data_IF_771728492795
#
_entry.id   IF_771728492795
#
_cell.length_a   1.000
_cell.length_b   1.000
_cell.length_c   1.000
_cell.angle_alpha   90.00
_cell.angle_beta   90.00
_cell.angle_gamma   90.00
#
_symmetry.space_group_name_H-M   'P 1'
#
loop_
_entity.id
_entity.type
_entity.pdbx_description
1 polymer ?
#
# COMPACT_ATOMS: atom_id res chain seq x y z
N UNK A 1 49.35 -25.29 -44.76
CA UNK A 1 49.04 -25.63 -43.86
C UNK A 1 48.45 -25.06 -43.12
N UNK A 2 46.85 -25.25 -42.35
CA UNK A 2 46.08 -26.62 -42.69
C UNK A 2 44.88 -25.93 -42.66
N UNK A 3 43.68 -25.78 -43.31
CA UNK A 3 42.02 -25.60 -43.69
C UNK A 3 41.73 -26.89 -42.50
N UNK A 4 40.90 -26.35 -41.29
CA UNK A 4 40.22 -27.32 -40.08
C UNK A 4 38.74 -26.86 -40.78
N UNK A 5 37.98 -28.24 -40.28
CA UNK A 5 36.83 -28.07 -41.19
C UNK A 5 35.56 -28.29 -39.96
N UNK A 6 35.06 -26.93 -40.05
CA UNK A 6 33.42 -26.63 -39.18
C UNK A 6 32.55 -26.52 -39.56
N UNK A 7 32.27 -26.42 -41.13
CA UNK A 7 31.61 -25.56 -41.93
C UNK A 7 30.19 -26.62 -41.77
N UNK A 8 30.30 -27.61 -41.56
CA UNK A 8 29.14 -28.94 -41.71
C UNK A 8 27.87 -28.98 -40.76
N UNK A 9 28.18 -28.57 -39.63
CA UNK A 9 26.96 -29.05 -38.64
C UNK A 9 26.29 -28.12 -38.53
N UNK A 10 26.47 -26.84 -38.21
CA UNK A 10 25.94 -25.56 -38.38
C UNK A 10 24.95 -25.41 -39.70
N UNK A 11 25.22 -25.73 -40.37
CA UNK A 11 24.02 -26.19 -41.51
C UNK A 11 23.36 -27.09 -41.75
N UNK A 12 23.06 -28.55 -41.01
CA UNK A 12 22.48 -29.13 -40.54
C UNK A 12 21.38 -29.07 -39.65
N UNK A 13 22.09 -28.04 -38.30
CA UNK A 13 21.26 -27.69 -37.53
C UNK A 13 20.10 -26.67 -38.00
N UNK A 14 20.11 -25.83 -38.90
CA UNK A 14 19.18 -24.80 -39.81
C UNK A 14 18.15 -25.66 -40.35
N UNK A 15 18.50 -26.63 -41.35
CA UNK A 15 17.74 -27.53 -42.10
C UNK A 15 16.81 -28.25 -41.28
N UNK A 16 17.07 -28.74 -40.05
CA UNK A 16 16.41 -29.48 -39.26
C UNK A 16 15.15 -28.57 -38.47
N UNK A 17 15.41 -27.11 -38.17
CA UNK A 17 14.41 -26.73 -37.82
C UNK A 17 13.12 -25.73 -38.89
N UNK A 18 13.41 -25.96 -40.12
CA UNK A 18 12.39 -25.67 -41.03
C UNK A 18 11.38 -26.97 -41.15
N UNK A 19 11.93 -28.13 -40.89
CA UNK A 19 10.78 -29.34 -41.36
C UNK A 19 9.91 -29.39 -40.29
N UNK A 20 10.02 -28.99 -38.44
CA UNK A 20 9.21 -28.87 -37.59
C UNK A 20 7.96 -27.57 -37.90
N UNK A 21 8.52 -26.57 -39.18
CA UNK A 21 7.68 -25.50 -38.84
C UNK A 21 6.22 -26.20 -39.87
N UNK A 22 6.63 -26.60 -40.99
CA UNK A 22 5.47 -27.14 -41.78
C UNK A 22 4.42 -27.98 -41.63
N UNK A 23 4.42 -28.65 -40.48
CA UNK A 23 3.44 -29.42 -40.00
C UNK A 23 2.43 -28.62 -38.99
N UNK A 24 2.33 -27.64 -38.85
CA UNK A 24 1.09 -27.04 -37.82
C UNK A 24 0.63 -25.99 -39.04
N UNK A 25 0.55 -26.09 -40.16
CA UNK A 25 -0.14 -25.47 -40.82
C UNK A 25 -1.94 -25.44 -41.56
N UNK A 26 -2.52 -26.92 -40.79
CA UNK A 26 -3.74 -26.76 -40.70
C UNK A 26 -4.50 -26.76 -39.70
N UNK A 27 -4.63 -26.08 -38.51
CA UNK A 27 -5.71 -25.80 -38.18
C UNK A 27 -7.07 -25.19 -38.31
N UNK A 28 -8.20 -25.78 -38.35
CA UNK A 28 -9.40 -25.53 -39.17
C UNK A 28 -9.78 -24.20 -38.48
N UNK A 29 -10.35 -23.12 -38.88
CA UNK A 29 -10.59 -22.01 -38.20
C UNK A 29 -12.03 -22.55 -37.30
N UNK A 30 -12.66 -23.38 -37.40
CA UNK A 30 -13.43 -23.96 -36.52
C UNK A 30 -13.24 -24.44 -35.21
N UNK A 31 -12.28 -24.90 -34.99
CA UNK A 31 -11.61 -25.58 -33.64
C UNK A 31 -11.31 -23.96 -32.80
N UNK A 32 -10.37 -22.95 -33.44
CA UNK A 32 -10.36 -21.70 -32.61
C UNK A 32 -11.83 -21.20 -32.30
N UNK A 33 -12.73 -21.26 -33.08
CA UNK A 33 -14.10 -20.45 -32.71
C UNK A 33 -14.42 -21.67 -31.34
N UNK A 34 -14.67 -22.68 -31.35
CA UNK A 34 -15.11 -23.85 -30.49
C UNK A 34 -14.12 -23.68 -28.77
N UNK A 35 -13.45 -23.12 -29.07
CA UNK A 35 -12.27 -22.91 -27.75
C UNK A 35 -12.06 -21.78 -27.63
N UNK A 36 -12.88 -20.29 -28.32
CA UNK A 36 -13.49 -19.72 -27.89
C UNK A 36 -14.76 -19.47 -27.28
N UNK A 37 -15.76 -20.56 -27.76
CA UNK A 37 -16.78 -20.62 -27.03
C UNK A 37 -17.05 -21.55 -25.82
N UNK A 38 -16.07 -22.48 -25.23
CA UNK A 38 -16.36 -22.80 -24.49
C UNK A 38 -15.73 -22.74 -22.95
N UNK A 39 -16.37 -21.92 -22.50
CA UNK A 39 -15.87 -20.78 -21.29
C UNK A 39 -16.34 -20.20 -20.63
N UNK A 40 -17.85 -20.13 -20.39
CA UNK A 40 -18.50 -19.50 -19.34
C UNK A 40 -18.38 -20.42 -18.10
N UNK A 41 -16.88 -20.47 -17.36
CA UNK A 41 -16.68 -21.17 -16.10
C UNK A 41 -17.64 -20.08 -15.58
N UNK A 42 -18.44 -20.81 -14.14
CA UNK A 42 -19.50 -20.98 -13.50
C UNK A 42 -18.83 -19.64 -12.71
N UNK A 43 -19.43 -18.80 -12.28
CA UNK A 43 -18.86 -17.60 -11.52
C UNK A 43 -18.16 -17.73 -10.47
N UNK A 44 -18.21 -18.93 -9.65
CA UNK A 44 -17.72 -19.26 -8.48
C UNK A 44 -16.27 -19.78 -9.01
N UNK A 45 -16.10 -20.15 -10.39
CA UNK A 45 -14.17 -20.59 -11.00
C UNK A 45 -13.43 -19.32 -10.87
N UNK A 46 -14.57 -18.13 -11.23
CA UNK A 46 -13.81 -17.20 -11.37
C UNK A 46 -13.39 -16.21 -10.65
N UNK A 47 -13.60 -16.33 -9.17
CA UNK A 47 -14.14 -15.63 -8.44
C UNK A 47 -12.81 -16.38 -7.27
N UNK A 48 -12.57 -17.68 -7.31
CA UNK A 48 -11.44 -18.43 -6.99
C UNK A 48 -10.59 -18.50 -7.39
N UNK A 49 -10.25 -18.10 -8.38
CA UNK A 49 -9.10 -17.71 -9.29
C UNK A 49 -8.59 -16.46 -9.12
N UNK A 50 -9.19 -15.77 -9.11
CA UNK A 50 -9.11 -14.55 -8.79
C UNK A 50 -8.56 -13.84 -7.25
N UNK A 51 -8.88 -14.67 -6.24
CA UNK A 51 -8.59 -14.94 -4.56
C UNK A 51 -7.48 -16.01 -5.07
N UNK A 52 -6.83 -17.10 -6.17
CA UNK A 52 -5.79 -17.89 -6.05
C UNK A 52 -4.35 -16.79 -6.35
N UNK A 53 -4.91 -15.50 -7.24
CA UNK A 53 -3.95 -14.84 -8.04
C UNK A 53 -3.56 -14.28 -6.47
N UNK A 54 -4.36 -13.27 -6.33
CA UNK A 54 -4.78 -12.34 -5.15
C UNK A 54 -3.49 -13.02 -3.81
N UNK A 55 -4.16 -14.28 -3.40
CA UNK A 55 -3.16 -14.74 -2.70
C UNK A 55 -1.56 -15.46 -3.36
N UNK A 56 -1.08 -15.81 -4.46
CA UNK A 56 0.14 -16.02 -4.83
C UNK A 56 0.52 -14.88 -4.73
N UNK A 57 0.50 -13.38 -5.36
CA UNK A 57 1.05 -11.89 -5.00
C UNK A 57 1.42 -11.89 -3.37
N UNK A 58 0.29 -11.85 -2.51
CA UNK A 58 0.72 -12.15 -1.33
C UNK A 58 1.96 -12.89 -0.48
N UNK A 59 1.91 -14.08 -1.02
CA UNK A 59 2.83 -15.33 -0.77
C UNK A 59 4.01 -14.64 -1.33
N UNK A 60 4.24 -14.10 -2.24
CA UNK A 60 5.06 -13.83 -2.97
C UNK A 60 6.03 -12.44 -2.22
N UNK A 61 5.04 -11.64 -1.95
CA UNK A 61 5.74 -10.34 -1.35
C UNK A 61 5.98 -10.74 0.65
N UNK A 62 5.13 -12.16 1.13
CA UNK A 62 5.43 -12.13 2.24
C UNK A 62 7.01 -13.03 2.41
N UNK A 63 7.01 -13.62 1.31
CA UNK A 63 8.24 -14.74 1.62
C UNK A 63 9.41 -13.25 1.03
N UNK A 64 9.46 -12.55 0.29
CA UNK A 64 10.58 -11.56 0.03
C UNK A 64 10.32 -10.33 1.67
N UNK A 65 9.70 -10.57 2.52
CA UNK A 65 9.42 -10.00 3.49
C UNK A 65 10.71 -10.71 4.73
N UNK A 66 9.98 -12.49 4.88
CA UNK A 66 10.58 -13.06 5.66
C UNK A 66 11.75 -13.47 5.96
N UNK A 67 12.47 -13.45 4.25
CA UNK A 67 13.88 -14.01 3.76
C UNK A 67 15.00 -12.74 4.18
N UNK A 68 14.47 -11.76 4.43
CA UNK A 68 15.55 -10.74 5.09
C UNK A 68 15.08 -9.79 6.57
N UNK A 69 15.82 -11.08 7.67
CA UNK A 69 15.92 -10.09 9.23
C UNK A 69 16.10 -8.86 8.99
N UNK A 70 16.96 -8.06 8.30
CA UNK A 70 16.63 -6.48 8.32
C UNK A 70 15.52 -5.97 8.04
N UNK A 71 15.03 -6.18 7.11
CA UNK A 71 13.59 -5.64 6.44
C UNK A 71 12.53 -5.80 7.90
N UNK A 72 12.21 -6.83 8.45
CA UNK A 72 11.37 -7.20 9.66
C UNK A 72 11.89 -6.33 10.68
N UNK A 73 13.39 -6.41 10.83
CA UNK A 73 13.51 -5.24 12.11
C UNK A 73 13.36 -3.93 11.99
N UNK A 74 13.37 -3.32 10.41
CA UNK A 74 13.25 -1.77 10.23
C UNK A 74 11.81 -1.56 10.61
N UNK A 75 10.33 -2.69 9.95
CA UNK A 75 9.38 -2.21 10.18
C UNK A 75 9.39 -2.41 11.79
N UNK A 76 9.57 -2.73 12.89
CA UNK A 76 9.34 -2.53 13.99
C UNK A 76 10.35 -1.55 14.82
N UNK A 77 11.67 -1.63 14.32
CA UNK A 77 12.52 -0.31 14.91
C UNK A 77 11.89 0.82 14.14
N UNK A 78 11.23 1.55 13.62
CA UNK A 78 11.49 2.87 13.43
C UNK A 78 10.43 3.05 14.41
N UNK A 79 9.23 2.38 14.54
CA UNK A 79 7.86 2.75 15.31
C UNK A 79 8.50 2.33 16.43
N UNK A 80 9.30 1.49 17.20
CA UNK A 80 9.67 1.30 18.48
C UNK A 80 10.47 2.78 18.97
N UNK A 81 11.11 3.64 18.30
CA UNK A 81 12.02 4.56 18.19
C UNK A 81 11.21 5.52 18.27
N UNK A 82 9.79 6.12 17.36
CA UNK A 82 8.90 6.76 17.64
C UNK A 82 7.87 6.97 18.60
N UNK A 83 7.67 5.18 19.23
CA UNK A 83 7.02 5.26 20.60
C UNK A 83 8.21 5.62 21.69
N UNK A 84 8.90 5.47 21.54
CA UNK A 84 9.89 6.07 22.59
C UNK A 84 10.08 7.19 22.73
N UNK A 85 10.70 8.08 21.96
CA UNK A 85 11.11 8.99 21.57
C UNK A 85 9.52 10.27 22.05
N UNK A 86 8.56 9.90 21.41
CA UNK A 86 7.26 10.52 22.29
C UNK A 86 6.82 10.38 23.27
N UNK A 87 6.64 8.92 23.51
CA UNK A 87 6.09 8.40 24.64
C UNK A 87 6.68 8.91 26.33
N UNK A 88 8.20 8.88 25.97
CA UNK A 88 9.49 9.68 26.91
C UNK A 88 9.00 11.66 27.12
N UNK A 89 8.75 11.64 25.43
CA UNK A 89 8.12 13.62 25.97
C UNK A 89 7.41 13.78 26.59
N UNK A 90 6.16 12.99 26.02
CA UNK A 90 4.99 12.70 26.90
C UNK A 90 4.99 12.57 28.11
N UNK A 91 6.01 11.77 28.87
CA UNK A 91 6.02 11.61 30.40
C UNK A 91 6.80 12.81 31.07
N UNK A 92 7.67 13.46 30.24
CA UNK A 92 8.02 14.97 30.71
C UNK A 92 7.03 15.78 31.07
N UNK A 93 6.44 16.21 29.96
CA UNK A 93 5.40 16.90 30.16
C UNK A 93 4.25 16.82 30.53
N UNK A 94 4.19 15.57 31.15
CA UNK A 94 3.14 15.19 32.35
C UNK A 94 3.73 15.74 33.68
N UNK A 95 4.99 15.49 33.87
CA UNK A 95 5.41 15.91 35.19
C UNK A 95 5.25 17.21 35.50
N UNK A 96 5.48 17.95 34.40
CA UNK A 96 5.49 19.46 34.53
C UNK A 96 4.61 20.74 34.78
N UNK A 97 3.48 19.82 34.61
CA UNK A 97 2.22 20.67 34.40
C UNK A 97 0.90 19.67 34.70
N UNK A 98 0.12 20.52 35.61
CA UNK A 98 -0.88 19.59 36.36
C UNK A 98 -2.24 20.06 35.34
N UNK A 99 -2.72 20.32 34.54
CA UNK A 99 -3.79 20.10 33.70
C UNK A 99 -3.34 19.18 32.26
N UNK A 100 -2.52 19.13 31.91
CA UNK A 100 -2.12 18.25 30.84
C UNK A 100 -1.66 16.74 31.08
N UNK A 101 -1.98 16.52 31.96
CA UNK A 101 -1.72 14.59 32.15
C UNK A 101 -2.91 14.00 31.34
N UNK A 102 -3.75 14.90 31.13
CA UNK A 102 -5.17 14.44 30.04
C UNK A 102 -4.94 14.12 28.79
N UNK A 103 -3.46 15.32 27.99
CA UNK A 103 -2.71 15.56 26.74
C UNK A 103 -2.08 14.41 26.75
N UNK A 104 -1.53 13.81 27.78
CA UNK A 104 -0.77 12.51 28.07
C UNK A 104 -1.35 11.16 27.25
N UNK A 105 -2.81 10.80 27.20
CA UNK A 105 -3.38 9.38 26.10
C UNK A 105 -3.31 10.14 24.92
N UNK A 106 -3.60 11.27 24.32
CA UNK A 106 -3.96 11.65 23.23
C UNK A 106 -2.45 11.89 22.88
N UNK A 107 -1.12 12.32 23.12
CA UNK A 107 -0.05 11.92 22.22
C UNK A 107 0.45 10.72 21.74
N UNK A 108 0.56 9.70 23.08
CA UNK A 108 0.92 8.39 22.35
C UNK A 108 -0.59 7.63 21.61
N UNK A 109 -1.38 8.50 21.89
CA UNK A 109 -2.55 7.68 20.65
C UNK A 109 -2.62 8.72 19.82
N UNK A 110 -2.14 9.70 19.38
CA UNK A 110 -2.26 10.59 18.21
C UNK A 110 -1.50 9.53 17.53
N UNK A 111 0.25 9.64 18.00
CA UNK A 111 1.32 8.72 17.15
C UNK A 111 1.01 7.44 16.77
N UNK A 112 0.88 6.86 17.27
CA UNK A 112 -0.04 5.17 17.13
C UNK A 112 -1.28 5.18 16.04
N UNK A 113 -1.73 6.27 16.19
CA UNK A 113 -2.97 6.25 15.13
C UNK A 113 -2.46 6.66 13.76
N UNK A 114 -1.56 7.75 14.13
CA UNK A 114 -0.84 8.47 12.75
C UNK A 114 0.10 7.05 12.30
N UNK A 115 0.74 6.26 12.97
CA UNK A 115 1.69 4.98 12.59
C UNK A 115 0.80 4.64 11.43
N UNK A 116 -0.48 3.76 12.18
CA UNK A 116 -1.55 3.27 10.98
C UNK A 116 -1.41 4.04 9.56
N UNK A 117 -1.79 4.89 9.32
CA UNK A 117 -2.03 5.66 8.24
C UNK A 117 -0.50 5.84 7.72
N UNK A 118 0.41 5.83 8.12
CA UNK A 118 2.22 6.23 7.34
C UNK A 118 3.13 5.00 7.14
N UNK A 119 2.04 3.65 8.44
CA UNK A 119 2.64 2.70 7.46
C UNK A 119 1.46 1.52 6.45
N UNK A 120 0.83 1.64 6.73
CA UNK A 120 -0.52 1.32 6.19
C UNK A 120 -0.01 2.12 4.60
N UNK A 121 0.11 3.39 4.40
CA UNK A 121 0.27 3.79 3.32
C UNK A 121 2.10 3.50 2.53
N UNK A 122 2.92 3.42 3.40
CA UNK A 122 4.45 3.23 3.17
C UNK A 122 4.09 1.69 2.91
N UNK A 123 3.70 0.85 3.57
CA UNK A 123 3.67 -0.53 2.92
C UNK A 123 3.06 -1.02 2.06
N UNK A 124 1.82 -0.19 1.54
CA UNK A 124 1.50 -0.69 0.16
C UNK A 124 2.40 -0.11 -1.28
N UNK A 125 2.61 1.29 -0.63
CA UNK A 125 3.70 1.64 -1.97
C UNK A 125 5.10 0.81 -1.95
N UNK A 126 5.51 0.15 -0.50
CA UNK A 126 6.95 -0.64 -1.03
C UNK A 126 6.41 -1.58 -1.73
N UNK A 127 5.36 -2.67 -1.71
CA UNK A 127 4.90 -3.83 -2.22
C UNK A 127 4.88 -3.47 -3.69
N UNK A 128 4.13 -1.94 -3.81
CA UNK A 128 4.61 -1.69 -5.73
C UNK A 128 5.46 -1.63 -5.89
N UNK A 129 6.56 -0.77 -5.31
CA UNK A 129 7.36 -0.82 -5.74
C UNK A 129 8.64 -1.63 -5.62
N UNK A 130 8.35 -3.19 -5.25
CA UNK A 130 9.23 -3.98 -4.92
C UNK A 130 9.01 -4.90 -6.25
N UNK A 131 7.99 -4.80 -7.06
CA UNK A 131 7.37 -5.23 -8.32
C UNK A 131 8.44 -3.84 -9.59
N UNK A 132 8.68 -2.81 -8.85
CA UNK A 132 9.42 -1.88 -10.03
C UNK A 132 10.44 -2.37 -9.51
N UNK A 133 11.32 -2.40 -8.46
CA UNK A 133 12.73 -2.89 -8.37
C UNK A 133 13.15 -4.68 -9.07
N UNK A 134 11.91 -5.14 -8.56
CA UNK A 134 12.36 -6.06 -9.43
C UNK A 134 12.68 -6.22 -10.79
N UNK A 135 12.11 -5.38 -11.48
CA UNK A 135 11.53 -5.54 -13.40
C UNK A 135 10.70 -6.64 -13.91
N UNK A 136 9.69 -6.63 -12.56
CA UNK A 136 8.94 -7.99 -12.47
C UNK A 136 7.22 -7.34 -12.98
N UNK A 137 6.99 -6.13 -12.91
CA UNK A 137 6.09 -5.36 -13.47
C UNK A 137 5.44 -5.84 -14.88
N UNK A 138 6.70 -5.81 -15.67
CA UNK A 138 6.71 -5.74 -17.72
C UNK A 138 5.72 -7.17 -16.94
N UNK A 139 6.15 -8.62 -16.50
CA UNK A 139 5.65 -9.47 -16.68
C UNK A 139 4.29 -9.87 -15.91
N UNK A 140 4.17 -8.92 -15.05
CA UNK A 140 2.97 -9.15 -14.18
C UNK A 140 1.50 -8.58 -15.24
N UNK A 141 1.79 -7.53 -15.99
CA UNK A 141 1.02 -7.14 -17.48
C UNK A 141 1.20 -7.68 -18.17
N UNK A 142 1.66 -8.83 -18.64
CA UNK A 142 1.75 -9.96 -19.52
C UNK A 142 0.71 -11.25 -19.14
N UNK A 143 0.85 -11.44 -17.82
CA UNK A 143 -0.71 -12.55 -17.07
C UNK A 143 -1.83 -11.84 -17.30
N UNK A 144 -3.27 -12.94 -16.91
CA UNK A 144 -4.36 -12.17 -16.91
C UNK A 144 -4.86 -11.65 -15.86
N UNK A 145 -3.55 -11.14 -14.75
CA UNK A 145 -4.12 -10.43 -13.90
C UNK A 145 -4.75 -9.11 -13.71
N UNK A 146 -6.43 -9.02 -13.03
CA UNK A 146 -6.83 -7.86 -13.36
C UNK A 146 -6.19 -6.64 -12.63
N UNK A 147 -6.30 -5.34 -12.59
CA UNK A 147 -5.94 -4.52 -11.56
C UNK A 147 -6.33 -4.14 -10.49
N UNK A 148 -7.17 -4.37 -10.46
CA UNK A 148 -8.15 -4.76 -8.77
C UNK A 148 -8.19 -6.03 -8.15
N UNK A 149 -6.98 -6.64 -9.00
CA UNK A 149 -6.59 -8.15 -7.86
C UNK A 149 -5.39 -7.82 -7.77
N UNK A 150 -4.27 -7.01 -8.12
CA UNK A 150 -3.03 -6.09 -7.59
C UNK A 150 -2.94 -5.33 -6.72
N UNK A 151 -4.05 -4.67 -6.29
CA UNK A 151 -4.48 -3.43 -5.72
C UNK A 151 -4.86 -4.27 -4.40
N UNK A 152 -5.74 -5.26 -4.43
CA UNK A 152 -6.46 -5.94 -3.42
C UNK A 152 -5.06 -6.68 -2.78
N UNK A 153 -4.17 -7.43 -3.37
CA UNK A 153 -3.03 -7.81 -2.79
C UNK A 153 -1.69 -7.14 -2.37
N UNK A 154 -1.76 -6.27 -2.98
CA UNK A 154 -0.93 -4.80 -2.29
C UNK A 154 -1.69 -4.19 -0.93
N UNK A 155 -2.82 -3.89 -1.06
CA UNK A 155 -4.08 -3.39 0.19
C UNK A 155 -3.65 -4.81 1.69
N UNK A 156 -3.97 -6.32 1.50
CA UNK A 156 -3.63 -7.40 2.13
C UNK A 156 -2.12 -6.83 2.35
N UNK A 157 -1.08 -7.10 1.70
CA UNK A 157 0.03 -7.00 2.54
C UNK A 157 0.46 -5.31 3.15
N UNK A 158 0.29 -4.50 2.79
CA UNK A 158 -0.22 -3.57 3.76
C UNK A 158 -0.55 -3.78 5.04
N UNK A 159 -1.49 -4.15 5.55
CA UNK A 159 -2.37 -4.25 7.02
C UNK A 159 -1.28 -5.81 7.22
N UNK A 160 -0.97 -6.96 6.56
CA UNK A 160 0.59 -7.64 7.40
C UNK A 160 1.66 -6.69 8.32
N UNK A 161 2.09 -6.30 7.24
CA UNK A 161 2.94 -5.47 7.82
C UNK A 161 3.10 -4.25 8.65
N UNK A 162 1.87 -4.13 8.58
CA UNK A 162 1.60 -3.03 9.48
C UNK A 162 1.29 -3.57 11.02
N UNK A 163 0.69 -5.10 10.95
CA UNK A 163 0.38 -5.61 12.04
C UNK A 163 1.76 -6.00 12.37
N UNK A 164 2.48 -6.15 11.66
CA UNK A 164 3.70 -6.92 12.38
C UNK A 164 4.37 -5.98 12.86
N UNK A 165 4.30 -4.21 12.95
CA UNK A 165 4.88 -3.54 13.09
C UNK A 165 3.90 -2.78 14.11
N UNK A 166 3.10 -2.70 14.25
CA UNK A 166 1.86 -2.04 15.14
C UNK A 166 1.66 -3.13 16.63
N UNK A 167 1.72 -3.90 16.23
CA UNK A 167 1.58 -5.08 17.43
C UNK A 167 2.35 -5.26 18.37
N UNK A 168 3.75 -5.49 18.24
CA UNK A 168 4.52 -4.94 19.25
C UNK A 168 5.00 -3.77 19.95
N UNK A 169 4.82 -2.77 19.09
CA UNK A 169 4.49 -1.22 19.42
C UNK A 169 3.94 -1.47 20.90
N UNK A 170 1.94 -1.67 20.07
CA UNK A 170 1.14 -1.24 21.00
C UNK A 170 1.46 -2.08 22.50
N UNK A 171 2.29 -3.46 22.12
CA UNK A 171 2.44 -3.59 23.48
C UNK A 171 3.56 -3.42 24.49
N UNK A 172 4.56 -2.72 23.38
CA UNK A 172 5.48 -1.76 24.40
C UNK A 172 4.74 -0.41 24.74
N UNK A 173 3.64 0.14 24.47
CA UNK A 173 2.96 1.48 24.29
C UNK A 173 2.22 1.06 26.15
N UNK A 174 1.34 -0.46 26.26
CA UNK A 174 1.13 -0.70 27.32
C UNK A 174 2.25 -0.93 28.37
N UNK A 175 3.12 -1.92 27.89
CA UNK A 175 4.33 -1.75 29.27
C UNK A 175 4.72 -0.80 29.86
N UNK A 176 5.54 0.42 28.86
CA UNK A 176 5.78 1.19 29.47
C UNK A 176 5.38 2.31 29.55
N UNK A 177 3.96 2.57 29.10
CA UNK A 177 3.82 4.23 29.31
C UNK A 177 1.92 4.01 29.79
N UNK A 178 1.59 2.66 30.21
CA UNK A 178 0.41 2.01 30.47
C UNK A 178 -0.53 2.61 29.92
N UNK A 179 -0.71 3.12 28.38
CA UNK A 179 -1.37 3.31 27.60
C UNK A 179 -2.19 1.81 26.37
N UNK A 180 -3.42 1.91 27.13
CA UNK A 180 -4.09 0.87 26.28
C UNK A 180 -4.57 1.55 24.99
N UNK A 181 -4.23 1.10 23.75
CA UNK A 181 -4.91 1.45 22.67
C UNK A 181 -6.16 0.59 22.55
N UNK A 182 -6.14 -0.67 22.68
CA UNK A 182 -7.09 -1.68 22.64
C UNK A 182 -8.75 -1.16 23.40
N UNK A 183 -8.19 -0.27 24.82
CA UNK A 183 -9.25 0.28 25.62
C UNK A 183 -10.15 1.31 24.61
N UNK A 184 -9.52 1.70 23.62
CA UNK A 184 -10.76 2.44 22.82
C UNK A 184 -12.34 1.66 21.76
N UNK A 185 -12.16 0.34 22.26
CA UNK A 185 -12.78 -0.46 21.55
C UNK A 185 -12.77 -0.99 20.48
N UNK A 186 -14.40 -0.80 19.78
CA UNK A 186 -15.20 -0.39 18.59
C UNK A 186 -14.52 0.85 17.89
N UNK A 187 -14.55 2.35 18.62
CA UNK A 187 -14.20 3.54 18.27
C UNK A 187 -12.81 3.10 17.41
N UNK A 188 -11.67 2.01 18.06
CA UNK A 188 -10.47 2.08 17.48
C UNK A 188 -10.39 1.38 16.45
N UNK A 189 -11.37 0.24 16.01
CA UNK A 189 -11.76 -0.67 14.61
C UNK A 189 -12.62 0.93 13.39
N UNK A 190 -13.16 1.52 13.64
CA UNK A 190 -13.94 2.70 13.05
C UNK A 190 -12.88 3.24 12.31
N UNK A 191 -11.66 4.07 13.46
CA UNK A 191 -10.31 4.98 12.83
C UNK A 191 -9.65 4.26 12.55
N UNK A 192 -9.30 3.18 12.67
CA UNK A 192 -8.48 1.97 12.44
C UNK A 192 -9.04 1.56 10.33
N UNK A 193 -10.30 1.62 10.21
CA UNK A 193 -11.17 1.20 8.49
C UNK A 193 -10.59 2.78 7.85
N UNK A 194 -11.06 3.48 8.46
CA UNK A 194 -10.62 5.15 7.80
C UNK A 194 -9.31 5.06 7.79
N UNK A 195 -8.57 5.03 8.66
CA UNK A 195 -7.03 5.54 7.78
C UNK A 195 -6.39 4.63 7.38
N UNK A 196 -6.80 3.23 7.10
CA UNK A 196 -6.62 2.27 6.32
C UNK A 196 -6.72 2.99 4.69
N UNK A 197 -8.26 2.99 4.60
CA UNK A 197 -8.46 3.14 3.48
C UNK A 197 -7.76 4.96 2.47
N UNK A 198 -7.84 5.57 3.82
CA UNK A 198 -6.54 6.70 3.62
C UNK A 198 -5.27 6.42 3.03
N UNK A 199 -5.19 5.73 3.51
CA UNK A 199 -3.40 4.76 3.40
C UNK A 199 -3.42 4.32 1.95
N UNK A 200 -4.57 3.49 1.44
CA UNK A 200 -4.37 3.29 0.22
C UNK A 200 -4.57 4.22 -1.02
N UNK A 201 -5.38 5.08 -0.51
CA UNK A 201 -5.54 6.35 -1.48
C UNK A 201 -4.57 6.98 -1.79
N UNK A 202 -3.72 7.00 -0.68
CA UNK A 202 -2.67 8.25 -1.00
C UNK A 202 -1.46 6.76 -1.59
N UNK A 203 -1.62 6.06 -0.82
CA UNK A 203 -0.23 5.19 -1.44
C UNK A 203 -0.72 4.59 -3.07
N UNK A 204 -1.63 4.19 -3.81
CA UNK A 204 -2.26 4.27 -4.74
C UNK A 204 -1.97 5.55 -5.71
N UNK A 205 -1.88 6.74 -5.23
CA UNK A 205 -1.72 7.91 -6.17
C UNK A 205 -0.27 8.29 -6.12
N UNK A 206 0.55 8.08 -4.98
CA UNK A 206 1.78 7.67 -4.92
C UNK A 206 2.73 7.13 -5.77
N UNK A 207 2.06 5.80 -5.86
CA UNK A 207 2.27 4.69 -6.86
C UNK A 207 2.29 4.92 -8.27
N UNK A 208 1.14 5.61 -8.81
CA UNK A 208 0.52 5.94 -9.99
C UNK A 208 1.85 7.18 -10.69
N UNK A 209 2.19 8.11 -9.40
CA UNK A 209 3.30 9.32 -9.79
C UNK A 209 4.64 8.31 -10.28
N UNK A 210 4.76 7.72 -9.38
CA UNK A 210 6.36 6.57 -9.59
C UNK A 210 6.27 5.85 -10.93
N UNK A 211 4.92 5.58 -11.34
CA UNK A 211 4.52 4.83 -12.65
C UNK A 211 4.95 5.51 -13.75
N UNK A 212 4.64 6.77 -13.77
CA UNK A 212 4.86 7.32 -14.84
C UNK A 212 6.00 7.89 -14.81
N UNK A 213 6.77 8.67 -13.74
CA UNK A 213 7.93 9.54 -13.64
C UNK A 213 9.39 8.23 -13.80
N UNK A 214 8.92 6.87 -13.37
CA UNK A 214 9.81 5.82 -12.94
C UNK A 214 10.19 6.23 -11.57
N UNK A 215 11.67 5.28 -11.54
CA UNK A 215 12.42 4.87 -9.92
C UNK A 215 12.25 6.13 -9.47
N UNK A 216 13.00 7.18 -10.23
CA UNK A 216 13.84 8.34 -9.73
C UNK A 216 12.21 9.43 -9.00
N UNK A 217 11.42 9.24 -9.11
CA UNK A 217 10.10 9.52 -8.16
C UNK A 217 9.60 8.57 -6.99
N UNK A 218 10.81 7.75 -6.54
CA UNK A 218 10.18 6.85 -5.34
C UNK A 218 10.19 7.72 -4.32
N UNK A 219 10.99 9.02 -4.05
CA UNK A 219 11.07 10.06 -3.14
C UNK A 219 9.60 10.31 -2.79
N UNK A 220 8.62 10.86 -3.55
CA UNK A 220 7.22 11.05 -3.60
C UNK A 220 6.62 10.62 -2.70
N UNK A 221 6.99 9.02 -2.83
CA UNK A 221 6.23 7.76 -1.65
C UNK A 221 5.86 8.65 -0.26
N UNK A 222 7.28 9.04 0.32
CA UNK A 222 7.26 9.56 1.63
C UNK A 222 6.90 10.60 1.40
N UNK A 223 7.23 11.43 0.51
CA UNK A 223 6.83 13.17 0.44
C UNK A 223 5.92 13.54 1.00
N UNK A 224 4.61 13.03 0.09
CA UNK A 224 3.26 12.98 0.41
C UNK A 224 2.59 12.81 1.84
N UNK A 225 3.15 11.57 2.65
CA UNK A 225 2.86 11.30 3.76
C UNK A 225 3.19 12.40 4.83
N UNK A 226 4.71 13.07 4.54
CA UNK A 226 5.35 14.26 5.28
C UNK A 226 4.13 15.33 4.74
N UNK A 227 3.91 15.78 4.28
CA UNK A 227 2.36 16.90 3.40
C UNK A 227 1.32 16.55 4.72
N UNK A 228 0.96 15.46 4.32
CA UNK A 228 0.07 14.93 5.49
C UNK A 228 -0.10 15.10 6.51
N UNK A 229 1.01 15.25 7.38
CA UNK A 229 1.30 15.20 8.80
C UNK A 229 0.90 16.49 9.34
N UNK A 230 1.60 17.69 8.94
CA UNK A 230 0.48 18.99 9.77
C UNK A 230 -0.79 19.23 9.30
N UNK A 231 -1.09 18.55 8.02
CA UNK A 231 -2.48 19.34 7.36
C UNK A 231 -3.36 18.43 8.17
N UNK A 232 -3.43 17.08 8.21
CA UNK A 232 -4.34 15.85 9.48
C UNK A 232 -4.21 16.39 10.81
N UNK A 233 -3.78 17.63 10.97
CA UNK A 233 -3.73 17.94 12.80
C UNK A 233 -2.84 16.77 13.43
N UNK A 234 -2.54 16.21 13.46
CA UNK A 234 -2.12 14.93 14.13
C UNK A 234 -1.79 14.89 15.58
N UNK A 235 -0.77 16.11 16.64
CA UNK A 235 -0.42 16.74 17.44
C UNK A 235 -1.39 17.58 18.09
N UNK A 236 -2.09 18.40 16.77
CA UNK A 236 -3.12 19.50 17.55
C UNK A 236 -4.18 19.92 16.80
N UNK A 237 -5.22 20.56 17.55
CA UNK A 237 -6.26 20.36 17.03
C UNK A 237 -6.41 21.48 15.88
N UNK A 238 -7.40 20.90 15.16
CA UNK A 238 -7.64 22.19 14.05
C UNK A 238 -7.68 23.73 13.97
N UNK A 239 -8.12 23.97 15.42
CA UNK A 239 -8.46 25.43 15.84
C UNK A 239 -7.14 25.98 16.18
N UNK A 240 -6.12 25.35 15.82
CA UNK A 240 -4.93 25.82 16.06
C UNK A 240 -4.54 26.77 14.57
N UNK A 241 -4.78 26.46 13.81
CA UNK A 241 -4.66 26.23 12.43
C UNK A 241 -4.99 27.80 11.84
N UNK A 242 -4.39 28.40 10.96
CA UNK A 242 -4.83 29.91 10.31
C UNK A 242 -6.48 29.55 9.96
N UNK A 243 -7.17 30.74 9.55
CA UNK A 243 -8.32 30.07 9.37
C UNK A 243 -8.90 29.89 7.54
N UNK A 244 -8.18 30.16 7.02
CA UNK A 244 -7.66 29.74 5.47
C UNK A 244 -7.06 28.29 5.37
N UNK A 245 -6.45 27.65 6.60
CA UNK A 245 -5.94 26.61 5.91
C UNK A 245 -7.17 25.54 6.90
N UNK A 246 -7.92 26.41 7.55
CA UNK A 246 -8.36 25.19 8.49
C UNK A 246 -10.04 24.39 7.67
N UNK A 247 -10.06 24.64 6.21
CA UNK A 247 -11.02 23.94 5.47
C UNK A 247 -10.31 22.98 4.33
N UNK A 248 -8.93 23.41 4.78
CA UNK A 248 -8.16 22.23 3.96
C UNK A 248 -8.17 21.18 4.52
N UNK A 249 -7.46 21.44 5.68
CA UNK A 249 -7.30 20.26 7.01
C UNK A 249 -8.50 19.45 6.58
N UNK A 250 -9.73 19.77 7.05
CA UNK A 250 -11.15 19.49 6.55
C UNK A 250 -11.73 18.81 6.24
N UNK A 251 -11.05 19.35 4.71
CA UNK A 251 -11.36 18.26 2.99
C UNK A 251 -10.23 16.73 3.52
N UNK A 252 -9.43 16.74 4.69
CA UNK A 252 -8.46 15.21 4.56
C UNK A 252 -9.67 14.90 5.52
N UNK A 253 -9.69 13.23 4.95
CA UNK A 253 -10.12 12.38 6.30
C UNK A 253 -9.48 11.85 7.35
N UNK A 254 -8.04 11.77 7.15
CA UNK A 254 -7.52 12.02 8.66
C UNK A 254 -7.70 12.65 9.18
N UNK A 255 -8.28 14.05 9.13
CA UNK A 255 -8.12 15.32 10.19
C UNK A 255 -9.11 14.55 11.02
N UNK A 256 -10.59 14.33 10.53
CA UNK A 256 -11.76 13.45 11.49
C UNK A 256 -11.45 12.68 12.24
N UNK A 257 -10.44 11.75 12.03
CA UNK A 257 -9.84 10.82 12.69
C UNK A 257 -9.08 11.32 13.45
N UNK A 258 -8.55 11.94 13.99
CA UNK A 258 -7.59 12.49 14.87
C UNK A 258 -8.63 13.60 15.53
N UNK A 259 -9.61 14.47 15.42
CA UNK A 259 -10.43 15.08 16.07
C UNK A 259 -11.58 13.69 16.77
N UNK A 260 -11.70 12.95 16.16
CA UNK A 260 -12.60 11.92 17.20
C UNK A 260 -11.93 11.01 17.84
N UNK A 261 -10.59 11.18 17.86
CA UNK A 261 -9.44 10.51 18.79
C UNK A 261 -9.56 11.26 19.92
N UNK A 262 -9.57 12.74 19.74
CA UNK A 262 -9.28 13.71 21.04
C UNK A 262 -10.54 13.82 21.41
N UNK A 263 -11.83 13.60 20.45
CA UNK A 263 -13.21 13.66 21.45
C UNK A 263 -13.46 12.36 22.22
N UNK A 264 -12.75 11.19 22.11
CA UNK A 264 -13.31 10.08 22.59
C UNK A 264 -12.01 10.28 23.55
N UNK A 265 -10.95 10.58 23.61
CA UNK A 265 -10.11 10.67 24.88
C UNK A 265 -10.44 11.79 26.06
N UNK A 266 -10.64 13.12 25.57
CA UNK A 266 -10.95 14.04 26.38
C UNK A 266 -12.38 13.95 27.14
N UNK A 267 -13.40 13.57 26.00
CA UNK A 267 -14.94 13.95 26.13
C UNK A 267 -15.31 12.64 26.50
N UNK A 268 -14.71 11.58 26.50
CA UNK A 268 -15.78 9.85 26.16
C UNK A 268 -16.62 10.21 25.34
N UNK A 269 -16.58 10.85 24.49
CA UNK A 269 -17.54 10.66 23.26
C UNK A 269 -16.72 10.59 22.02
N UNK A 270 -17.98 9.25 21.65
CA UNK A 270 -17.43 9.49 20.20
C UNK A 270 -18.47 9.80 19.44
N UNK A 271 -17.79 10.89 18.39
CA UNK A 271 -18.49 11.03 17.38
C UNK A 271 -18.46 10.24 16.24
N UNK A 272 -19.71 10.15 16.06
CA UNK A 272 -20.38 9.24 14.67
C UNK A 272 -20.32 10.05 13.38
N UNK A 273 -20.71 11.68 13.54
CA UNK A 273 -20.58 12.57 12.33
C UNK A 273 -19.30 12.76 11.50
N UNK A 274 -18.16 12.68 12.67
CA UNK A 274 -16.58 12.97 12.15
C UNK A 274 -16.66 11.58 11.39
N UNK A 275 -17.09 10.39 11.79
CA UNK A 275 -16.28 9.15 11.07
C UNK A 275 -17.69 9.12 10.37
N UNK A 276 -18.50 9.28 10.06
CA UNK A 276 -19.01 9.35 8.73
C UNK A 276 -18.55 10.24 7.44
N UNK A 277 -17.89 11.43 8.03
CA UNK A 277 -17.01 12.64 7.06
C UNK A 277 -16.30 11.81 6.24
N UNK A 278 -15.25 11.52 7.37
CA UNK A 278 -13.84 10.26 6.94
C UNK A 278 -14.39 9.46 6.30
N UNK A 279 -15.20 8.96 6.50
CA UNK A 279 -16.00 7.90 5.08
C UNK A 279 -16.38 8.31 3.77
N UNK A 280 -17.18 9.14 3.76
CA UNK A 280 -17.03 9.81 2.61
C UNK A 280 -16.24 10.55 2.05
N UNK A 281 -15.74 11.13 2.80
CA UNK A 281 -14.05 11.80 1.71
C UNK A 281 -13.28 10.43 1.03
N UNK A 282 -13.22 9.51 2.18
CA UNK A 282 -12.38 8.16 1.83
C UNK A 282 -12.55 7.54 0.74
N UNK A 283 -14.30 7.70 0.04
CA UNK A 283 -14.78 7.12 -0.69
C UNK A 283 -14.66 7.68 -2.12
N UNK A 284 -14.13 9.25 -1.78
CA UNK A 284 -14.29 10.14 -2.67
C UNK A 284 -12.74 10.02 -3.24
N UNK A 285 -11.59 10.35 -2.14
CA UNK A 285 -10.05 9.97 -2.69
C UNK A 285 -10.03 8.50 -2.93
N UNK A 286 -10.35 7.91 -2.40
CA UNK A 286 -9.92 6.34 -2.90
C UNK A 286 -10.75 5.75 -4.79
N UNK A 287 -11.30 6.88 -4.61
CA UNK A 287 -12.16 6.48 -6.33
C UNK A 287 -10.91 7.83 -7.33
N UNK A 288 -11.16 8.25 -6.55
CA UNK A 288 -10.15 9.43 -7.60
C UNK A 288 -8.63 8.92 -7.61
N UNK A 289 -8.27 8.47 -6.73
CA UNK A 289 -6.75 7.51 -6.74
C UNK A 289 -7.02 7.08 -7.86
N UNK A 290 -7.92 5.84 -7.82
CA UNK A 290 -8.23 4.91 -8.66
C UNK A 290 -8.30 5.29 -10.05
N UNK A 291 -8.77 5.98 -10.31
CA UNK A 291 -9.08 6.75 -11.70
C UNK A 291 -7.53 7.51 -11.91
N UNK A 292 -6.64 8.05 -11.11
CA UNK A 292 -5.36 8.56 -11.23
C UNK A 292 -4.50 7.35 -12.08
N UNK A 293 -4.70 6.32 -10.91
CA UNK A 293 -3.57 5.53 -11.52
C UNK A 293 -3.92 4.48 -12.53
N UNK A 294 -5.71 4.38 -13.03
CA UNK A 294 -5.74 3.95 -14.12
C UNK A 294 -5.46 5.06 -15.20
N UNK A 295 -5.30 6.23 -15.04
CA UNK A 295 -5.09 7.45 -16.08
C UNK A 295 -3.08 7.01 -16.02
N UNK A 296 -2.51 6.86 -14.98
CA UNK A 296 -0.70 7.09 -15.16
C UNK A 296 -0.98 5.88 -15.74
N UNK A 297 -1.13 4.37 -15.45
CA UNK A 297 -0.58 3.24 -16.11
C UNK A 297 -1.16 3.65 -17.44
N UNK A 298 -2.09 3.57 -18.32
CA UNK A 298 -2.43 4.12 -19.68
C UNK A 298 -1.44 5.07 -20.51
N UNK A 299 -1.17 6.13 -19.47
CA UNK A 299 0.46 6.50 -20.13
C UNK A 299 1.44 5.98 -19.94
N UNK A 300 2.12 5.48 -18.73
CA UNK A 300 2.88 4.71 -19.16
C UNK A 300 3.15 3.57 -20.02
N UNK A 301 2.31 2.67 -20.17
CA UNK A 301 1.86 1.68 -21.75
C UNK A 301 2.68 2.82 -22.73
N UNK A 302 1.40 3.92 -23.07
CA UNK A 302 1.46 4.52 -24.33
C UNK A 302 3.26 5.27 -24.50
N UNK A 303 3.66 5.16 -23.20
CA UNK A 303 4.83 5.75 -23.65
C UNK A 303 6.17 4.93 -24.09
N UNK A 304 5.71 3.28 -23.69
CA UNK A 304 6.39 2.38 -23.17
C UNK A 304 7.71 2.77 -22.02
N UNK A 305 7.32 3.62 -20.97
CA UNK A 305 7.85 3.01 -19.99
C UNK A 305 8.04 1.96 -19.49
N UNK A 306 7.13 1.21 -19.56
CA UNK A 306 7.21 -0.41 -18.91
C UNK A 306 8.06 -1.46 -19.48
N UNK A 307 8.69 -1.11 -21.16
CA UNK A 307 9.52 -2.10 -21.68
C UNK A 307 11.26 -1.32 -21.64
N UNK A 308 11.28 0.00 -20.87
CA UNK A 308 12.38 0.47 -20.82
C UNK A 308 13.23 0.25 -19.02
N UNK A 309 11.61 -0.10 -18.10
CA UNK A 309 12.12 -0.58 -16.59
C UNK A 309 12.27 -2.31 -16.77
N UNK A 310 12.40 -2.80 -17.73
CA UNK A 310 12.97 -4.42 -17.88
C UNK A 310 14.28 -4.14 -18.56
N UNK A 311 14.80 -3.28 -19.07
CA UNK A 311 16.35 -3.23 -19.86
C UNK A 311 16.98 -3.03 -18.76
#
# INVERSE_FOLDING_TARGET
>A
MGRGPVSGVFLRLFALRRRVYDHRAAASPSLFASLFAAGTLKDDTMLSASLNRIFALVLRYWYLLKDSWPRLLDIVYWPTVELLMWGFLQAYLAEKTSVTALAGGALIGSVLLWDILLRGQIGFSVSFLEEMWSRNLGNLMMTPLRMYELLAALGVMSIIRLLIGLVPVTVMAIVFFGFNLLGMGLALAAFFANLIITSWAVGLFACGIVLRNGLGAESFVWSVSFLLLPLACVYYPVTVLPAWLQPISLALPPTHVFEGMRALILENRFDVSEMLWAGGLNLVYLTAASIAFAAFLRSARRSGALLQLGE
#
